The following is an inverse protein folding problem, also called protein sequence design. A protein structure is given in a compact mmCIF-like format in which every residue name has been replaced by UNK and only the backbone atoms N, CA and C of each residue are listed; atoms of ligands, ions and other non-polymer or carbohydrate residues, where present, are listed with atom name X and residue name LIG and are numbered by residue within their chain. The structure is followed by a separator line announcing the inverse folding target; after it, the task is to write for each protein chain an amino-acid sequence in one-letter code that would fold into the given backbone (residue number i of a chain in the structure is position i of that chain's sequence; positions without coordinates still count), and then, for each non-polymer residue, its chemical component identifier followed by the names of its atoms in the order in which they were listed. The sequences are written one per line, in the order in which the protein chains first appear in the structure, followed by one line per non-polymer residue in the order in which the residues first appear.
data_IF_380166727433
#
_entry.id   IF_380166727433
#
_cell.length_a   1.000
_cell.length_b   1.000
_cell.length_c   1.000
_cell.angle_alpha   90.00
_cell.angle_beta   90.00
_cell.angle_gamma   90.00
#
_symmetry.space_group_name_H-M   'P 1'
#
loop_
_entity.id
_entity.type
_entity.pdbx_description
1 polymer ?
#
# COMPACT_ATOMS: atom_id res chain seq x y z
N UNK A 1 -7.20 -15.73 -31.98
CA UNK A 1 -7.66 -17.21 -31.25
C UNK A 1 -8.63 -15.75 -30.38
N UNK A 2 -9.73 -16.24 -30.45
CA UNK A 2 -10.62 -15.10 -29.18
C UNK A 2 -10.45 -15.79 -28.17
N UNK A 3 -10.11 -14.81 -27.16
CA UNK A 3 -9.86 -14.82 -25.57
C UNK A 3 -10.74 -15.46 -24.89
N UNK A 4 -11.31 -16.53 -25.08
CA UNK A 4 -12.26 -17.17 -24.18
C UNK A 4 -11.78 -17.63 -23.51
N UNK A 5 -12.45 -17.22 -22.12
CA UNK A 5 -12.45 -17.83 -20.53
C UNK A 5 -10.69 -19.02 -19.96
N UNK A 6 -9.78 -17.75 -20.14
CA UNK A 6 -8.41 -18.34 -19.14
C UNK A 6 -9.50 -18.13 -17.41
N UNK A 7 -8.74 -19.00 -16.54
CA UNK A 7 -9.46 -18.99 -15.56
C UNK A 7 -8.75 -18.55 -14.51
N UNK A 8 -8.98 -17.64 -13.31
CA UNK A 8 -7.84 -17.43 -12.33
C UNK A 8 -8.68 -17.95 -11.16
N UNK A 9 -8.24 -17.97 -9.84
CA UNK A 9 -8.44 -18.07 -8.86
C UNK A 9 -7.22 -17.56 -8.16
N UNK A 10 -7.58 -16.25 -7.26
CA UNK A 10 -7.02 -15.46 -6.37
C UNK A 10 -7.20 -15.54 -5.12
N UNK A 11 -6.83 -15.54 -3.86
CA UNK A 11 -6.75 -15.17 -2.24
C UNK A 11 -6.44 -13.92 -2.46
N UNK A 12 -7.05 -13.61 -1.34
CA UNK A 12 -5.85 -13.05 0.23
C UNK A 12 -6.24 -13.59 1.71
N UNK A 13 -4.93 -13.66 1.64
CA UNK A 13 -4.77 -14.07 3.49
C UNK A 13 -4.59 -13.43 4.28
N UNK A 14 -4.63 -13.08 5.86
CA UNK A 14 -5.12 -12.56 6.84
C UNK A 14 -6.18 -12.39 7.79
N UNK A 15 -6.21 -11.50 8.82
CA UNK A 15 -6.78 -11.58 9.10
C UNK A 15 -8.25 -10.26 9.63
N UNK A 16 -8.94 -10.87 10.09
CA UNK A 16 -10.38 -9.51 9.73
C UNK A 16 -10.40 -8.83 8.54
N UNK A 17 -10.34 -9.89 7.79
CA UNK A 17 -10.07 -9.36 5.81
C UNK A 17 -11.57 -9.39 4.81
N UNK A 18 -12.65 -9.55 5.78
CA UNK A 18 -14.04 -9.40 5.44
C UNK A 18 -14.38 -8.32 4.76
N UNK A 19 -13.73 -7.01 5.16
CA UNK A 19 -14.31 -5.65 4.90
C UNK A 19 -12.94 -5.20 3.31
N UNK A 20 -12.74 -6.18 3.06
CA UNK A 20 -11.57 -5.95 2.11
C UNK A 20 -12.01 -5.21 0.56
N UNK A 21 -11.97 -4.73 0.18
CA UNK A 21 -12.39 -4.12 -1.16
C UNK A 21 -11.32 -5.10 -2.24
N UNK A 22 -10.37 -5.67 -2.15
CA UNK A 22 -9.64 -5.84 -3.13
C UNK A 22 -10.55 -6.90 -4.16
N UNK A 23 -11.58 -8.47 -3.83
CA UNK A 23 -12.25 -9.14 -4.45
C UNK A 23 -12.58 -8.33 -5.28
N UNK A 24 -14.07 -7.34 -5.09
CA UNK A 24 -14.63 -6.37 -5.75
C UNK A 24 -13.87 -5.87 -6.74
N UNK A 25 -12.80 -5.16 -6.64
CA UNK A 25 -11.45 -4.55 -7.41
C UNK A 25 -11.25 -5.66 -8.65
N UNK A 26 -10.47 -6.25 -7.96
CA UNK A 26 -9.89 -8.07 -9.43
C UNK A 26 -11.26 -8.58 -9.51
N UNK A 27 -12.29 -8.94 -9.20
CA UNK A 27 -13.18 -9.43 -10.43
C UNK A 27 -13.94 -8.34 -11.27
N UNK A 28 -14.42 -7.30 -10.49
CA UNK A 28 -14.71 -6.75 -11.67
C UNK A 28 -14.01 -6.18 -13.07
N UNK A 29 -12.69 -6.34 -12.77
CA UNK A 29 -11.29 -5.71 -13.50
C UNK A 29 -11.25 -6.87 -14.72
N UNK A 30 -11.49 -8.05 -13.88
CA UNK A 30 -11.49 -9.23 -14.40
C UNK A 30 -12.73 -9.78 -15.58
N UNK A 31 -13.77 -10.05 -14.84
CA UNK A 31 -14.53 -9.36 -16.01
C UNK A 31 -14.65 -8.95 -17.32
N UNK A 32 -14.75 -7.40 -16.54
CA UNK A 32 -14.16 -6.38 -18.04
C UNK A 32 -13.33 -6.77 -18.49
N UNK A 33 -12.34 -7.93 -18.52
CA UNK A 33 -11.30 -8.01 -19.11
C UNK A 33 -11.95 -9.42 -20.35
N UNK A 34 -12.81 -9.94 -19.75
CA UNK A 34 -13.34 -11.40 -20.26
C UNK A 34 -12.75 -12.29 -19.55
N UNK A 35 -12.32 -12.68 -18.46
CA UNK A 35 -11.71 -13.75 -17.49
C UNK A 35 -12.62 -14.13 -16.78
N UNK A 36 -12.45 -15.44 -16.20
CA UNK A 36 -13.10 -15.91 -15.22
C UNK A 36 -12.19 -15.92 -14.44
N UNK A 37 -12.24 -14.80 -13.73
CA UNK A 37 -11.55 -14.13 -11.86
C UNK A 37 -12.62 -14.53 -10.84
N UNK A 38 -11.72 -15.00 -9.96
CA UNK A 38 -12.33 -15.20 -8.45
C UNK A 38 -11.73 -15.02 -7.85
N UNK A 39 -11.94 -14.30 -6.52
CA UNK A 39 -11.01 -13.99 -5.33
C UNK A 39 -11.66 -14.17 -4.36
N UNK A 40 -10.89 -15.23 -3.75
CA UNK A 40 -11.20 -15.89 -2.13
C UNK A 40 -10.58 -14.86 -1.44
N UNK A 41 -11.30 -15.11 0.14
CA UNK A 41 -10.69 -14.37 1.77
C UNK A 41 -10.59 -16.06 2.36
N UNK A 42 -9.20 -16.17 2.28
CA UNK A 42 -8.24 -17.16 3.20
C UNK A 42 -8.35 -16.31 4.53
N UNK A 43 -9.35 -15.95 5.20
CA UNK A 43 -8.92 -15.33 6.61
C UNK A 43 -8.93 -16.17 7.96
N UNK A 44 -7.98 -16.11 8.56
CA UNK A 44 -7.70 -16.58 9.89
C UNK A 44 -8.96 -16.81 11.24
N UNK A 45 -9.51 -15.07 11.35
CA UNK A 45 -10.62 -15.13 12.00
C UNK A 45 -11.53 -15.84 11.84
N UNK A 46 -12.24 -15.82 10.69
CA UNK A 46 -13.46 -16.88 9.88
C UNK A 46 -13.04 -17.97 9.97
N UNK A 47 -12.06 -18.59 9.97
CA UNK A 47 -11.60 -19.59 10.40
C UNK A 47 -11.34 -20.10 11.55
N UNK A 48 -11.38 -19.75 12.71
CA UNK A 48 -10.87 -20.04 13.81
C UNK A 48 -9.27 -20.14 13.84
N UNK A 49 -8.99 -19.89 12.90
CA UNK A 49 -7.14 -20.33 13.23
C UNK A 49 -5.97 -18.96 13.28
N UNK A 50 -4.79 -19.51 13.74
CA UNK A 50 -3.63 -18.87 14.43
C UNK A 50 -3.06 -17.95 13.02
N UNK A 51 -2.79 -17.27 12.82
CA UNK A 51 -1.99 -16.59 11.99
C UNK A 51 -0.37 -17.71 11.89
N UNK A 52 -0.07 -18.30 12.52
CA UNK A 52 0.76 -19.67 12.39
C UNK A 52 0.43 -20.73 11.59
N UNK A 53 -0.91 -20.38 11.09
CA UNK A 53 -1.07 -21.48 10.06
C UNK A 53 -1.15 -21.07 8.62
N UNK A 54 -0.10 -19.73 8.64
CA UNK A 54 -0.10 -19.39 7.22
C UNK A 54 0.71 -20.28 6.39
N UNK A 55 1.47 -20.93 6.50
CA UNK A 55 2.03 -22.40 5.75
C UNK A 55 1.21 -23.21 5.20
N UNK A 56 -0.08 -23.74 5.79
CA UNK A 56 -1.15 -24.54 5.86
C UNK A 56 -2.15 -23.45 4.74
N UNK A 57 -2.19 -22.57 4.80
CA UNK A 57 -3.23 -21.46 3.75
C UNK A 57 -2.46 -21.45 2.42
N UNK A 58 -1.18 -21.49 2.49
CA UNK A 58 -0.40 -21.55 1.50
C UNK A 58 -0.48 -23.12 0.53
N UNK A 59 -0.34 -23.63 1.40
CA UNK A 59 -0.78 -25.34 0.74
C UNK A 59 -1.81 -25.35 -0.24
N UNK A 60 -2.88 -25.44 1.02
CA UNK A 60 -4.11 -24.99 0.64
C UNK A 60 -4.31 -24.07 -0.88
N UNK A 61 -3.99 -22.93 -1.18
CA UNK A 61 -4.23 -22.41 -2.15
C UNK A 61 -3.80 -23.19 -3.77
N UNK A 62 -2.19 -23.67 -3.16
CA UNK A 62 -1.59 -23.88 -4.51
C UNK A 62 -2.03 -25.40 -4.94
N UNK A 63 -2.06 -25.99 -3.96
CA UNK A 63 -3.29 -27.35 -4.11
C UNK A 63 -4.44 -27.23 -4.93
N UNK A 64 -5.15 -26.37 -4.60
CA UNK A 64 -6.76 -25.52 -5.52
C UNK A 64 -6.27 -24.85 -6.52
N UNK A 65 -5.34 -24.98 -7.47
CA UNK A 65 -4.78 -24.37 -8.53
C UNK A 65 -4.79 -22.85 -8.76
N UNK A 66 -4.45 -21.96 -7.19
CA UNK A 66 -4.69 -20.45 -7.43
C UNK A 66 -3.47 -20.06 -8.27
N UNK A 67 -3.63 -18.76 -9.10
CA UNK A 67 -2.60 -17.87 -9.61
C UNK A 67 -1.68 -17.38 -8.63
N UNK A 68 -1.90 -17.22 -7.00
CA UNK A 68 -1.71 -16.65 -6.46
C UNK A 68 -2.13 -15.95 -5.19
N UNK A 69 -2.11 -15.38 -4.16
CA UNK A 69 -2.59 -14.92 -2.78
C UNK A 69 -2.15 -13.27 -2.45
N UNK A 70 -3.12 -12.45 -2.29
CA UNK A 70 -2.51 -11.51 -1.50
C UNK A 70 -2.10 -11.40 -0.17
N UNK A 71 -1.31 -10.81 0.22
CA UNK A 71 -1.30 -11.41 1.61
C UNK A 71 -1.46 -10.01 2.17
N UNK A 72 -2.19 -9.82 3.90
CA UNK A 72 -1.57 -8.96 4.23
C UNK A 72 -1.60 -8.81 5.70
N UNK A 73 -1.95 -8.01 6.67
CA UNK A 73 -1.60 -8.20 8.22
C UNK A 73 -2.23 -9.51 9.00
N UNK A 74 -1.68 -9.87 9.86
CA UNK A 74 0.26 -10.12 10.04
C UNK A 74 0.94 -10.65 9.41
N UNK A 75 0.93 -11.06 8.17
CA UNK A 75 1.94 -12.47 7.43
C UNK A 75 2.45 -11.51 6.85
N UNK A 76 2.52 -10.00 6.36
CA UNK A 76 3.37 -9.53 5.01
C UNK A 76 5.24 -9.82 5.39
N UNK A 77 5.23 -10.18 6.64
CA UNK A 77 6.98 -10.58 7.01
C UNK A 77 6.98 -11.92 7.07
N UNK A 78 6.00 -12.61 8.16
CA UNK A 78 6.37 -14.28 8.23
C UNK A 78 6.06 -15.23 6.78
N UNK A 79 5.32 -14.76 5.76
CA UNK A 79 5.53 -15.14 4.73
C UNK A 79 6.47 -15.25 4.19
N UNK A 80 7.90 -14.18 4.02
CA UNK A 80 8.96 -14.58 3.27
C UNK A 80 9.92 -15.86 3.25
N UNK A 81 9.70 -16.69 4.78
CA UNK A 81 10.13 -17.74 5.14
C UNK A 81 9.18 -18.91 4.38
N UNK A 82 8.23 -18.85 3.65
CA UNK A 82 7.83 -19.78 2.92
C UNK A 82 7.89 -19.39 1.50
N UNK A 83 8.49 -18.65 0.63
CA UNK A 83 8.58 -18.04 -0.23
C UNK A 83 9.42 -18.92 -1.27
N UNK A 84 9.54 -19.47 -2.16
CA UNK A 84 11.27 -19.86 -3.10
C UNK A 84 11.96 -18.81 -3.55
N UNK A 85 11.63 -17.94 -3.61
CA UNK A 85 12.30 -16.14 -4.57
C UNK A 85 11.10 -15.09 -3.96
N UNK A 86 12.56 -14.13 -3.90
CA UNK A 86 11.65 -12.58 -3.75
C UNK A 86 11.79 -11.98 -5.17
N UNK A 87 11.19 -10.84 -5.16
CA UNK A 87 11.50 -9.60 -6.25
C UNK A 87 12.71 -8.99 -5.62
N UNK A 88 13.37 -8.01 -6.10
CA UNK A 88 13.94 -7.29 -5.34
C UNK A 88 13.51 -6.20 -4.50
N UNK A 89 12.32 -5.31 -4.80
CA UNK A 89 11.60 -4.86 -4.01
C UNK A 89 11.29 -5.23 -2.89
N UNK A 90 10.55 -6.21 -3.03
CA UNK A 90 9.93 -7.02 -1.69
C UNK A 90 11.12 -7.60 -0.89
N UNK A 91 12.64 -8.14 -0.77
CA UNK A 91 13.41 -8.08 -0.51
C UNK A 91 14.10 -7.02 0.04
N UNK A 92 14.22 -5.84 -0.16
CA UNK A 92 14.24 -4.98 0.15
C UNK A 92 13.74 -4.54 1.51
N UNK A 93 12.40 -4.36 0.79
CA UNK A 93 11.31 -4.61 1.63
C UNK A 93 11.24 -4.76 3.45
N UNK A 94 11.46 -6.32 2.88
CA UNK A 94 11.43 -7.08 4.16
C UNK A 94 10.19 -7.26 4.58
N UNK A 95 9.24 -6.92 2.84
CA UNK A 95 7.81 -7.82 3.66
C UNK A 95 7.13 -7.85 2.22
N UNK A 96 6.34 -8.59 1.99
CA UNK A 96 5.85 -9.43 0.91
C UNK A 96 3.66 -9.06 1.04
N UNK A 97 3.11 -8.73 -0.38
CA UNK A 97 1.71 -8.64 0.03
C UNK A 97 1.42 -8.84 -0.87
N UNK A 98 1.75 -9.73 -2.05
CA UNK A 98 1.39 -10.87 -3.17
C UNK A 98 2.51 -11.64 -3.26
N UNK A 99 2.10 -12.66 -3.63
CA UNK A 99 2.75 -14.16 -3.81
C UNK A 99 2.17 -14.83 -4.91
N UNK A 100 3.05 -15.03 -6.22
CA UNK A 100 2.58 -15.67 -7.36
C UNK A 100 2.57 -17.21 -7.36
N UNK A 101 1.97 -17.69 -7.92
CA UNK A 101 2.24 -19.21 -7.79
C UNK A 101 2.66 -19.70 -9.20
N UNK A 102 3.66 -19.77 -9.69
CA UNK A 102 3.97 -20.84 -11.16
C UNK A 102 5.06 -21.42 -10.93
N UNK A 103 4.96 -22.80 -11.92
CA UNK A 103 6.02 -23.86 -12.10
C UNK A 103 6.02 -23.95 -10.94
N UNK A 104 5.58 -24.58 -9.89
CA UNK A 104 5.79 -24.98 -8.95
C UNK A 104 6.64 -24.01 -7.43
N UNK A 105 6.79 -22.38 -7.85
CA UNK A 105 7.34 -21.93 -6.76
C UNK A 105 6.35 -21.01 -6.64
N UNK A 106 6.98 -20.35 -5.45
CA UNK A 106 6.16 -19.65 -4.25
C UNK A 106 6.77 -17.88 -4.81
N UNK A 107 6.56 -16.72 -5.61
CA UNK A 107 7.27 -15.40 -5.55
C UNK A 107 6.94 -14.22 -4.54
N UNK A 108 7.91 -13.95 -4.18
CA UNK A 108 6.95 -12.66 -3.44
C UNK A 108 7.25 -11.40 -3.83
N UNK A 109 6.43 -10.79 -3.95
CA UNK A 109 6.49 -9.22 -4.28
C UNK A 109 5.37 -8.37 -3.44
N UNK A 110 5.85 -7.59 -3.30
CA UNK A 110 5.30 -6.33 -2.71
C UNK A 110 4.77 -4.56 -3.99
N UNK A 111 3.32 -4.89 -3.86
CA UNK A 111 2.97 -3.85 -4.67
C UNK A 111 2.43 -2.81 -3.98
N UNK A 112 2.47 -2.26 -2.57
CA UNK A 112 1.79 -1.08 -1.92
C UNK A 112 2.91 0.11 -2.33
N UNK A 113 4.39 -0.43 -2.16
CA UNK A 113 5.29 0.60 -2.66
C UNK A 113 4.81 1.15 -4.13
N UNK A 114 4.67 0.22 -5.36
CA UNK A 114 4.34 0.69 -6.31
C UNK A 114 3.23 1.62 -6.13
N UNK A 115 2.16 1.16 -6.01
CA UNK A 115 0.73 1.79 -5.18
C UNK A 115 0.86 2.98 -5.31
N UNK A 116 1.56 3.18 -3.91
CA UNK A 116 1.85 4.57 -3.98
C UNK A 116 2.66 5.54 -4.66
N UNK A 117 3.73 5.09 -5.57
CA UNK A 117 4.55 5.31 -6.11
C UNK A 117 3.54 5.87 -7.81
N UNK A 118 3.03 5.25 -8.21
CA UNK A 118 1.89 5.39 -9.01
C UNK A 118 0.94 6.53 -8.67
N UNK A 119 -0.05 6.43 -7.76
CA UNK A 119 -0.46 7.31 -7.13
C UNK A 119 0.23 9.04 -6.84
N UNK A 120 0.91 8.71 -6.49
CA UNK A 120 1.85 10.11 -6.78
C UNK A 120 2.34 11.02 -8.02
N UNK A 121 2.52 9.84 -8.64
CA UNK A 121 3.23 10.59 -9.95
C UNK A 121 2.36 11.01 -10.67
N UNK A 122 0.86 10.14 -10.60
CA UNK A 122 -0.71 11.10 -11.33
C UNK A 122 -1.21 12.06 -10.83
N UNK A 123 -1.23 12.14 -9.34
CA UNK A 123 -1.61 12.82 -8.53
C UNK A 123 -0.93 14.33 -8.07
N UNK A 124 0.32 13.90 -7.95
CA UNK A 124 1.32 15.30 -7.25
C UNK A 124 2.24 15.03 -8.57
N UNK A 125 2.27 14.89 -9.73
CA UNK A 125 3.35 15.03 -10.66
C UNK A 125 4.60 16.25 -10.38
N UNK A 126 4.29 17.22 -10.35
CA UNK A 126 4.71 18.53 -10.21
C UNK A 126 5.27 19.52 -8.91
N UNK A 127 5.06 18.42 -8.22
CA UNK A 127 5.24 19.33 -6.60
C UNK A 127 6.65 19.35 -6.55
N UNK A 128 7.22 20.45 -5.41
CA UNK A 128 8.86 20.38 -4.84
C UNK A 128 9.10 18.75 -3.76
N UNK A 129 10.24 18.24 -4.33
CA UNK A 129 10.48 16.85 -3.76
C UNK A 129 11.70 16.96 -2.84
N UNK A 130 12.59 18.22 -2.56
CA UNK A 130 13.75 18.66 -2.16
C UNK A 130 13.24 17.79 -0.23
N UNK A 131 12.09 18.05 0.14
CA UNK A 131 12.16 17.54 1.55
C UNK A 131 10.38 17.41 1.57
N UNK A 132 10.59 15.92 2.19
CA UNK A 132 8.82 15.57 2.83
C UNK A 132 9.02 14.85 4.47
N UNK A 133 7.89 15.13 4.94
CA UNK A 133 8.18 14.38 6.38
C UNK A 133 7.10 12.98 5.99
N UNK A 134 7.29 12.13 6.58
CA UNK A 134 6.23 10.96 6.76
C UNK A 134 6.35 10.58 7.85
N UNK A 135 5.12 10.32 8.11
CA UNK A 135 4.16 9.93 9.63
C UNK A 135 3.83 8.80 9.60
N UNK A 136 4.58 8.15 10.36
CA UNK A 136 4.38 6.44 10.89
C UNK A 136 5.43 5.31 9.62
N UNK A 137 5.99 4.50 10.65
CA UNK A 137 7.21 3.61 9.97
C UNK A 137 6.56 2.17 10.41
N UNK A 138 5.51 2.39 10.37
CA UNK A 138 4.85 0.56 10.38
C UNK A 138 4.92 0.47 8.80
N UNK A 139 4.44 -1.03 8.70
CA UNK A 139 4.62 -1.63 7.37
C UNK A 139 3.34 -0.70 6.01
N UNK A 140 2.78 -0.16 5.97
CA UNK A 140 2.46 0.69 5.07
C UNK A 140 3.36 1.68 4.80
N UNK A 141 4.05 2.65 6.16
CA UNK A 141 4.89 3.10 5.96
C UNK A 141 6.16 2.98 5.75
N UNK A 142 6.82 1.77 5.86
CA UNK A 142 7.97 1.35 4.81
C UNK A 142 8.09 1.10 3.70
N UNK A 143 6.81 0.87 3.14
CA UNK A 143 6.25 0.74 1.99
C UNK A 143 6.54 2.27 0.91
N UNK A 144 5.87 3.20 1.70
CA UNK A 144 5.87 4.63 1.21
C UNK A 144 7.03 5.44 1.51
N UNK A 145 8.05 4.86 2.55
CA UNK A 145 9.19 5.61 2.84
C UNK A 145 10.27 5.20 1.39
N UNK A 146 10.08 3.85 1.16
CA UNK A 146 10.62 3.72 0.01
C UNK A 146 10.43 4.15 -1.67
N UNK A 147 8.71 3.92 -1.83
CA UNK A 147 8.27 4.64 -2.94
C UNK A 147 8.92 6.23 -3.06
N UNK A 148 8.37 6.93 -1.77
CA UNK A 148 9.15 8.40 -1.37
C UNK A 148 10.53 8.86 -2.18
N UNK A 149 11.33 7.46 -1.56
CA UNK A 149 13.14 8.08 -2.02
C UNK A 149 13.02 7.75 -3.92
N UNK A 150 11.83 6.37 -4.05
CA UNK A 150 12.28 6.21 -5.73
C UNK A 150 11.26 7.61 -6.64
N UNK A 151 10.47 8.09 -6.10
CA UNK A 151 9.95 9.59 -6.68
C UNK A 151 10.65 10.52 -6.76
N UNK A 152 12.51 10.62 -6.19
CA UNK A 152 12.58 11.45 -6.06
C UNK A 152 12.79 12.54 -4.60
N UNK A 153 12.20 12.03 -3.65
CA UNK A 153 12.20 13.07 -2.06
C UNK A 153 13.88 13.32 -2.15
N UNK A 154 14.11 14.13 -2.12
CA UNK A 154 15.63 14.00 -1.85
C UNK A 154 16.43 13.84 -0.46
N UNK A 155 15.50 14.33 0.90
CA UNK A 155 15.69 14.72 1.76
C UNK A 155 14.05 14.23 2.79
N UNK A 156 13.71 12.83 3.33
CA UNK A 156 12.60 12.55 4.13
C UNK A 156 12.99 12.42 5.74
N UNK A 157 12.23 12.73 6.30
CA UNK A 157 12.09 13.05 7.49
C UNK A 157 11.06 12.10 8.45
N UNK A 158 11.51 11.14 9.02
CA UNK A 158 10.53 10.31 9.36
C UNK A 158 10.05 10.21 10.95
N UNK A 159 9.00 10.40 11.02
CA UNK A 159 8.22 10.06 12.59
C UNK A 159 7.37 8.84 13.01
N UNK A 160 7.75 8.30 13.89
CA UNK A 160 6.69 7.36 14.60
C UNK A 160 6.56 7.53 16.13
N UNK A 161 5.41 7.28 16.73
CA UNK A 161 5.14 7.32 18.17
C UNK A 161 5.83 6.26 18.40
N UNK A 162 6.51 5.22 18.19
CA UNK A 162 7.78 4.36 18.21
C UNK A 162 9.11 4.82 17.90
N UNK A 163 9.39 5.70 18.23
CA UNK A 163 10.63 6.11 17.65
C UNK A 163 11.94 5.15 17.31
N UNK A 164 12.03 4.14 17.39
CA UNK A 164 12.82 2.81 17.46
C UNK A 164 12.33 3.07 15.82
N UNK A 165 11.36 2.59 15.44
CA UNK A 165 10.77 2.26 13.59
C UNK A 165 11.40 3.17 13.04
N UNK A 166 11.27 5.02 13.43
CA UNK A 166 11.64 5.44 12.76
C UNK A 166 13.66 5.84 12.63
N UNK A 167 14.16 5.60 13.77
CA UNK A 167 15.52 5.37 13.79
C UNK A 167 15.76 4.20 13.05
N UNK A 168 15.26 3.09 13.14
CA UNK A 168 15.62 1.88 12.64
C UNK A 168 15.14 1.77 10.44
N UNK A 169 14.43 2.81 10.51
CA UNK A 169 14.16 2.58 9.08
C UNK A 169 14.95 3.56 8.24
N UNK A 170 15.18 4.92 8.68
CA UNK A 170 15.98 5.33 8.62
C UNK A 170 17.48 4.92 7.73
N UNK A 171 18.14 4.60 8.97
CA UNK A 171 19.72 3.81 7.82
C UNK A 171 19.51 2.87 7.24
N UNK A 172 18.44 2.31 7.32
CA UNK A 172 18.40 1.42 5.94
C UNK A 172 17.75 1.89 4.66
N UNK A 173 17.06 2.87 4.45
CA UNK A 173 16.67 3.64 3.38
C UNK A 173 18.03 4.02 2.96
N UNK A 174 18.63 4.35 3.97
CA UNK A 174 20.58 5.29 3.66
C UNK A 174 21.04 4.51 2.90
N UNK A 175 21.01 2.88 3.32
CA UNK A 175 21.97 2.42 2.41
C UNK A 175 21.89 1.78 1.69
N UNK A 176 20.27 1.36 1.64
CA UNK A 176 19.77 1.03 0.32
C UNK A 176 19.44 1.83 -0.81
N UNK A 177 19.43 2.56 -0.53
CA UNK A 177 19.91 3.80 -1.45
C UNK A 177 21.37 4.25 -2.20
N UNK A 178 22.41 4.25 -0.81
CA UNK A 178 23.50 4.50 -1.01
C UNK A 178 23.70 5.75 -0.49
N UNK A 179 22.86 6.67 0.09
CA UNK A 179 22.78 8.24 0.13
C UNK A 179 21.94 8.57 1.37
N UNK A 180 22.60 9.42 2.01
CA UNK A 180 21.84 10.39 3.13
C UNK A 180 20.78 11.05 2.40
N UNK A 181 19.71 10.07 2.24
CA UNK A 181 18.51 10.95 1.98
C UNK A 181 16.93 10.45 3.28
N UNK A 182 17.51 9.82 4.06
CA UNK A 182 16.29 9.70 5.35
C UNK A 182 16.54 9.76 6.92
N UNK A 183 16.25 10.58 7.61
CA UNK A 183 16.78 11.03 9.41
C UNK A 183 15.39 10.84 9.71
N UNK A 184 15.62 9.80 11.15
CA UNK A 184 14.55 10.08 12.65
C UNK A 184 14.17 11.27 12.58
N UNK A 185 12.97 11.62 12.77
CA UNK A 185 12.92 13.07 13.65
C UNK A 185 12.08 13.13 15.10
N UNK A 186 12.14 13.80 15.86
CA UNK A 186 11.02 13.59 16.88
C UNK A 186 10.52 15.14 16.95
N UNK A 187 10.78 16.09 16.18
CA UNK A 187 9.97 17.46 16.07
C UNK A 187 9.35 17.26 14.45
N UNK A 188 8.29 17.18 14.53
CA UNK A 188 7.25 16.83 13.12
C UNK A 188 7.38 18.75 12.69
N UNK A 189 6.78 19.51 13.52
CA UNK A 189 6.36 21.22 13.15
C UNK A 189 7.96 21.24 12.82
N UNK A 190 8.97 21.28 13.36
CA UNK A 190 10.53 21.95 12.54
C UNK A 190 10.52 21.24 11.51
N UNK A 191 10.59 20.01 11.09
CA UNK A 191 10.41 19.27 10.24
C UNK A 191 9.50 20.04 8.48
N UNK A 192 8.86 19.87 9.26
CA UNK A 192 7.91 20.84 8.69
C UNK A 192 7.81 22.21 7.97
N UNK A 193 8.02 23.05 8.66
CA UNK A 193 8.74 24.10 8.94
C UNK A 193 9.65 24.48 7.08
N UNK A 194 10.12 23.70 6.95
CA UNK A 194 11.54 23.28 6.17
C UNK A 194 11.41 22.58 4.82
N UNK A 195 10.11 21.45 5.05
CA UNK A 195 9.25 20.70 4.22
C UNK A 195 8.54 20.83 3.17
N UNK A 196 8.51 20.64 1.82
CA UNK A 196 7.91 20.63 0.84
C UNK A 196 6.41 20.02 0.88
N UNK A 197 6.13 18.85 1.48
CA UNK A 197 5.12 17.95 2.06
C UNK A 197 5.38 16.95 3.24
N UNK A 198 3.99 16.97 3.20
CA UNK A 198 3.52 15.52 4.26
C UNK A 198 3.15 14.28 3.70
N UNK A 199 3.77 13.50 3.89
CA UNK A 199 2.93 11.91 4.04
C UNK A 199 2.46 11.35 5.57
N UNK A 200 1.17 10.98 5.17
CA UNK A 200 0.86 10.44 6.26
C UNK A 200 0.50 8.54 6.35
N UNK A 201 1.12 8.29 6.75
CA UNK A 201 0.93 6.39 6.96
C UNK A 201 0.74 6.14 8.17
N UNK A 202 -0.41 6.55 9.11
CA UNK A 202 -0.56 5.84 10.69
C UNK A 202 -2.03 6.35 10.06
N UNK A 203 -2.75 5.29 11.20
CA UNK A 203 -4.45 5.04 10.95
C UNK A 203 -5.02 6.20 11.85
N UNK A 204 -4.44 7.42 12.33
CA UNK A 204 -4.95 8.55 12.44
C UNK A 204 -5.91 9.13 11.37
N UNK A 205 -7.43 9.38 11.87
CA UNK A 205 -7.93 9.92 10.90
C UNK A 205 -9.17 9.15 9.94
N UNK A 206 -8.76 7.32 10.41
CA UNK A 206 -9.60 6.71 9.90
C UNK A 206 -10.93 6.76 11.23
N UNK A 207 -12.17 5.57 10.43
CA UNK A 207 -13.46 6.02 11.71
C UNK A 207 -12.87 5.47 13.00
N UNK A 208 -12.10 4.26 13.43
CA UNK A 208 -11.49 3.85 14.08
C UNK A 208 -10.33 4.71 15.41
N UNK A 209 -10.00 5.10 14.49
CA UNK A 209 -8.93 6.26 14.92
C UNK A 209 -8.77 7.60 14.36
N UNK A 210 -10.02 8.35 14.69
CA UNK A 210 -10.57 9.84 14.67
C UNK A 210 -9.45 11.08 15.58
N UNK A 211 -9.16 11.94 14.04
CA UNK A 211 -8.77 13.15 14.30
C UNK A 211 -7.57 13.29 13.64
N UNK A 212 -6.61 14.76 13.95
CA UNK A 212 -5.72 14.94 13.06
C UNK A 212 -4.36 14.63 13.57
N UNK A 213 -3.50 14.28 12.43
CA UNK A 213 -2.44 13.42 12.91
C UNK A 213 -1.11 14.37 12.96
N UNK A 214 -1.15 15.83 12.88
CA UNK A 214 -0.41 17.09 13.69
C UNK A 214 -0.94 18.05 13.99
N UNK A 215 -0.43 19.27 14.29
CA UNK A 215 -1.02 20.50 15.02
C UNK A 215 -1.17 21.18 13.38
N UNK A 216 -2.49 21.93 13.45
CA UNK A 216 -3.06 22.35 12.49
C UNK A 216 -2.30 23.72 12.02
N UNK A 217 -1.53 24.17 12.91
CA UNK A 217 -0.28 25.12 12.36
C UNK A 217 0.57 25.14 11.94
N UNK A 218 1.22 23.79 11.93
CA UNK A 218 2.50 23.30 10.93
C UNK A 218 1.92 23.62 9.45
N UNK A 219 0.84 23.15 9.52
CA UNK A 219 0.63 22.76 7.53
C UNK A 219 -0.11 24.70 7.39
N UNK A 220 0.91 24.67 5.89
CA UNK A 220 0.78 25.80 5.67
C UNK A 220 0.39 25.94 3.90
N UNK A 221 0.12 26.89 3.27
CA UNK A 221 -0.91 26.51 1.81
C UNK A 221 0.51 26.00 0.40
N UNK A 222 1.58 26.63 0.90
CA UNK A 222 2.72 26.05 -0.08
C UNK A 222 3.19 24.19 0.00
N UNK A 223 2.65 23.97 1.33
CA UNK A 223 2.68 22.13 0.98
C UNK A 223 1.73 21.68 0.22
N UNK A 224 2.55 20.48 -0.12
CA UNK A 224 1.22 19.33 -0.80
C UNK A 224 1.54 18.11 0.08
N UNK A 225 0.18 17.78 0.40
CA UNK A 225 -0.56 16.50 1.57
C UNK A 225 -0.90 15.50 0.48
N UNK A 226 -0.18 14.33 0.95
CA UNK A 226 -0.68 12.40 0.69
C UNK A 226 -1.18 11.95 1.97
N UNK A 227 -2.25 11.41 1.75
CA UNK A 227 -3.13 10.48 2.75
C UNK A 227 -3.14 9.13 2.50
N UNK A 228 -2.68 7.82 3.12
CA UNK A 228 -2.83 6.61 2.50
C UNK A 228 -4.13 6.39 3.52
N UNK A 229 -4.79 6.89 3.95
CA UNK A 229 -6.36 6.64 4.93
C UNK A 229 -6.84 6.62 3.39
N UNK A 230 -7.69 5.61 3.63
CA UNK A 230 -8.37 6.29 1.89
C UNK A 230 -10.03 5.21 2.63
N UNK A 231 -10.02 5.36 3.78
CA UNK A 231 -11.72 5.66 4.94
C UNK A 231 -11.64 6.11 5.92
N UNK A 232 -12.14 7.42 5.59
CA UNK A 232 -13.26 7.95 4.97
C UNK A 232 -11.92 8.11 3.40
N UNK A 233 -12.82 8.48 2.41
CA UNK A 233 -11.81 9.10 1.38
C UNK A 233 -11.35 10.51 1.59
N UNK A 234 -11.73 11.49 2.51
CA UNK A 234 -11.67 12.64 2.78
C UNK A 234 -11.29 12.77 4.25
N UNK A 235 -10.15 13.04 4.89
CA UNK A 235 -9.68 12.73 6.49
C UNK A 235 -9.56 14.00 6.78
N UNK A 236 -9.91 13.88 8.04
CA UNK A 236 -9.55 15.19 8.32
C UNK A 236 -8.32 16.35 8.25
N UNK A 237 -7.06 15.56 7.63
CA UNK A 237 -5.74 15.75 7.56
C UNK A 237 -5.95 16.38 5.91
N UNK A 238 -6.89 15.44 5.11
CA UNK A 238 -7.09 16.50 4.18
C UNK A 238 -7.72 17.11 3.76
N UNK A 239 -8.83 17.42 4.57
CA UNK A 239 -10.13 18.31 4.63
C UNK A 239 -9.65 19.68 4.84
N UNK A 240 -8.23 19.66 5.97
CA UNK A 240 -7.38 20.74 6.66
C UNK A 240 -6.76 21.55 5.48
N UNK A 241 -6.08 20.60 4.78
CA UNK A 241 -4.85 20.72 3.74
C UNK A 241 -6.10 21.84 2.42
N UNK A 242 -6.67 21.10 1.77
CA UNK A 242 -7.65 21.46 0.92
C UNK A 242 -8.15 22.87 1.47
N UNK A 243 -8.88 23.15 2.47
CA UNK A 243 -9.29 24.38 3.52
C UNK A 243 -7.86 25.35 3.37
N UNK A 244 -6.75 25.13 3.36
CA UNK A 244 -5.05 25.46 3.20
C UNK A 244 -5.25 26.38 2.21
N UNK A 245 -5.20 25.52 1.12
CA UNK A 245 -5.11 25.68 -0.71
C UNK A 245 -4.08 24.69 -0.91
N UNK A 246 -3.61 23.51 -0.18
CA UNK A 246 -2.34 22.41 -0.29
C UNK A 246 -3.08 21.88 -1.05
N UNK A 247 -2.03 21.14 -2.39
CA UNK A 247 -2.34 19.94 -3.11
C UNK A 247 -2.25 18.76 -2.35
N UNK A 248 -3.08 18.52 -2.43
CA UNK A 248 -3.38 16.61 -2.07
C UNK A 248 -3.93 15.70 -2.46
N UNK A 249 -3.08 14.37 -2.11
CA UNK A 249 -3.06 13.07 -2.70
C UNK A 249 -4.29 12.13 -1.38
N UNK A 250 -4.93 11.30 -2.32
CA UNK A 250 -6.04 10.76 -1.32
C UNK A 250 -5.68 9.32 -1.93
N UNK A 251 -6.00 8.42 -0.18
CA UNK A 251 -5.54 7.30 0.10
C UNK A 251 -5.93 6.20 -1.18
N UNK A 252 -6.57 6.31 -1.49
CA UNK A 252 -7.33 5.47 -2.62
C UNK A 252 -6.67 4.84 -3.55
N UNK A 253 -6.01 6.05 -4.35
CA UNK A 253 -5.02 5.83 -5.67
C UNK A 253 -4.27 4.07 -4.85
N UNK A 254 -3.32 4.79 -3.54
CA UNK A 254 -2.75 3.62 -3.50
C UNK A 254 -3.42 1.82 -3.37
N UNK A 255 -4.79 2.16 -2.57
CA UNK A 255 -5.40 1.04 -2.87
C UNK A 255 -5.21 0.54 -4.23
N UNK A 256 -6.01 1.25 -5.23
CA UNK A 256 -6.34 0.71 -6.30
C UNK A 256 -4.84 0.13 -7.07
N UNK A 257 -3.91 1.31 -7.56
CA UNK A 257 -2.42 1.16 -8.26
C UNK A 257 -1.72 -0.23 -7.49
N UNK A 258 -1.77 -0.77 -6.19
CA UNK A 258 -1.26 -2.11 -5.48
C UNK A 258 -1.83 -3.00 -5.97
N UNK A 259 -3.66 -2.94 -6.23
CA UNK A 259 -4.52 -3.91 -6.78
C UNK A 259 -4.28 -4.21 -8.66
N UNK A 260 -3.77 -3.34 -9.27
CA UNK A 260 -3.91 -3.24 -10.46
C UNK A 260 -2.09 -4.17 -10.60
N UNK A 261 -1.53 -3.81 -10.24
CA UNK A 261 -0.10 -4.12 -9.99
C UNK A 261 -0.33 -6.02 -9.63
N UNK A 262 -1.03 -6.10 -8.71
CA UNK A 262 -1.23 -7.66 -8.25
C UNK A 262 -2.15 -8.39 -9.37
N UNK A 263 -2.71 -7.96 -10.00
CA UNK A 263 -3.35 -7.99 -10.99
C UNK A 263 -2.85 -8.73 -12.26
N UNK A 264 -1.99 -7.57 -12.31
CA UNK A 264 -1.17 -8.10 -13.65
C UNK A 264 -0.08 -9.22 -13.12
N UNK A 265 0.78 -9.36 -12.42
CA UNK A 265 1.71 -10.16 -11.36
C UNK A 265 0.72 -11.61 -11.49
N UNK A 266 -0.72 -11.39 -11.68
CA UNK A 266 -1.18 -13.23 -11.25
C UNK A 266 -1.76 -13.40 -12.58
N UNK A 267 -2.55 -11.99 -13.44
CA UNK A 267 -2.85 -12.83 -14.81
C UNK A 267 -1.58 -12.66 -15.74
N UNK A 268 -0.89 -11.49 -15.70
CA UNK A 268 -0.07 -11.28 -17.03
C UNK A 268 -0.47 -10.85 -18.11
N UNK A 269 -1.60 -10.06 -17.61
CA UNK A 269 -2.61 -9.02 -18.24
C UNK A 269 -2.83 -7.37 -17.70
N UNK A 270 -2.18 -6.70 -18.39
CA UNK A 270 -2.16 -5.57 -18.38
C UNK A 270 -3.94 -5.11 -17.45
N UNK A 271 -4.25 -4.55 -16.09
CA UNK A 271 -5.36 -4.08 -15.91
C UNK A 271 -5.74 -2.66 -16.27
N UNK A 272 -6.94 -2.16 -16.60
CA UNK A 272 -6.83 -0.69 -16.78
C UNK A 272 -7.26 -0.33 -15.05
N UNK A 273 -5.96 0.91 -14.81
CA UNK A 273 -6.30 1.32 -13.71
C UNK A 273 -7.51 2.24 -13.39
N UNK A 274 -7.54 2.93 -14.27
CA UNK A 274 -8.49 4.31 -14.60
C UNK A 274 -10.15 3.29 -14.19
N UNK A 275 -10.29 2.75 -14.64
CA UNK A 275 -11.42 1.71 -14.49
C UNK A 275 -11.76 1.35 -13.45
N UNK A 276 -10.83 0.92 -12.75
CA UNK A 276 -10.37 0.23 -11.27
C UNK A 276 -10.50 1.43 -10.50
N UNK A 277 -10.19 2.58 -10.96
CA UNK A 277 -10.04 3.35 -9.84
C UNK A 277 -11.59 4.65 -9.62
N UNK A 278 -12.47 4.33 -10.91
CA UNK A 278 -13.69 4.35 -10.83
C UNK A 278 -14.27 3.58 -10.03
N UNK A 279 -14.36 2.29 -10.12
CA UNK A 279 -15.04 1.29 -9.42
C UNK A 279 -14.85 1.61 -8.17
N UNK A 280 -13.36 1.65 -7.68
CA UNK A 280 -12.79 2.10 -6.11
C UNK A 280 -14.18 2.84 -5.29
N UNK A 281 -13.39 4.20 -6.27
CA UNK A 281 -14.64 5.27 -5.58
C UNK A 281 -16.28 5.26 -5.23
N UNK A 282 -16.87 4.11 -6.35
CA UNK A 282 -18.59 3.80 -6.58
C UNK A 282 -18.36 2.66 -4.89
N UNK A 283 -17.49 1.94 -4.84
CA UNK A 283 -17.29 0.62 -3.68
C UNK A 283 -17.66 1.65 -2.47
N UNK A 284 -16.40 2.99 -2.26
CA UNK A 284 -16.56 3.86 -1.27
C UNK A 284 -17.94 4.25 -0.63
N UNK A 285 -18.38 4.83 -2.08
CA UNK A 285 -19.65 6.11 -1.66
C UNK A 285 -20.75 4.83 -1.13
N UNK A 286 -20.79 3.76 -1.79
CA UNK A 286 -21.95 2.52 -0.79
C UNK A 286 -21.60 2.14 0.41
N UNK A 287 -20.43 2.24 1.04
CA UNK A 287 -19.66 1.91 2.27
C UNK A 287 -19.49 2.70 3.28
N UNK A 288 -20.11 3.84 2.87
CA UNK A 288 -20.08 5.61 3.58
C UNK A 288 -21.48 5.72 4.19
#
# INVERSE_FOLDING_TARGET
MPMHNKKFLVGLIGADIQMSKSPALHETEGRRQGLDYRYELLDFAERGLPASALPDLLDEAEQRGFAGSNITHPCKQTVIAHLSRLSEDAEMLGAVNTVVFRNGERIGHNTDWYGFYENFQRGLPDVAKSHAVLLGAGGAGVAVAHAAIKLGIERLSIFDQDSKRAETLAPQLNDRFSRDCARATTDVGSALRSADGLIHATPTGMKSHPGLPIDAEWLLPRHWVADIVYMPLVTELLALAEGKGCRTLRGGGMTVYQAAAAFELFTGIAPDADRMSLHFTDLCRLSA
#
